data_IF_424177981697
#
_entry.id   IF_424177981697
#
_cell.length_a   1.000
_cell.length_b   1.000
_cell.length_c   1.000
_cell.angle_alpha   90.00
_cell.angle_beta   90.00
_cell.angle_gamma   90.00
#
_symmetry.space_group_name_H-M   'P 1'
#
loop_
_entity.id
_entity.type
_entity.pdbx_description
1 polymer ?
#
# COMPACT_ATOMS: atom_id res chain seq x y z
N UNK A 1 -25.59 44.16 -7.61
CA UNK A 1 -25.80 43.41 -6.75
C UNK A 1 -25.84 42.45 -6.67
N UNK A 2 -25.09 41.82 -5.62
CA UNK A 2 -24.75 41.71 -4.16
C UNK A 2 -23.35 40.95 -3.96
N UNK A 3 -22.51 41.65 -2.90
CA UNK A 3 -21.36 41.58 -2.62
C UNK A 3 -21.52 40.02 -1.69
N UNK A 4 -20.71 39.18 -1.90
CA UNK A 4 -20.43 38.44 -0.28
C UNK A 4 -18.99 38.24 -0.59
N UNK A 5 -18.36 39.02 0.00
CA UNK A 5 -17.01 38.59 0.82
C UNK A 5 -17.38 37.72 1.82
N UNK A 6 -15.86 37.36 2.15
CA UNK A 6 -16.07 36.52 3.61
C UNK A 6 -16.64 35.22 3.57
N UNK A 7 -16.74 34.79 3.90
CA UNK A 7 -16.28 33.42 4.87
C UNK A 7 -15.21 32.65 4.89
N UNK A 8 -14.68 32.85 6.16
CA UNK A 8 -13.08 31.94 6.85
C UNK A 8 -13.76 31.03 7.40
N UNK A 9 -13.68 29.30 6.42
CA UNK A 9 -13.94 28.74 7.36
C UNK A 9 -13.20 26.93 7.38
N UNK A 10 -12.77 25.91 8.03
CA UNK A 10 -11.77 26.02 8.70
C UNK A 10 -10.42 24.68 8.28
N UNK A 11 -9.45 25.21 8.65
CA UNK A 11 -8.09 24.37 8.33
C UNK A 11 -7.83 23.02 8.84
N UNK A 12 -8.96 22.69 9.60
CA UNK A 12 -9.19 21.22 10.51
C UNK A 12 -10.67 19.96 10.21
N UNK A 13 -10.36 19.60 8.88
CA UNK A 13 -11.41 18.64 8.90
C UNK A 13 -10.59 17.17 9.85
N UNK A 14 -11.47 17.24 11.10
CA UNK A 14 -11.61 15.58 11.73
C UNK A 14 -12.63 14.81 11.41
N UNK A 15 -12.29 13.81 10.54
CA UNK A 15 -12.99 12.91 9.86
C UNK A 15 -14.07 12.24 11.16
N UNK A 16 -15.53 12.14 10.87
CA UNK A 16 -15.96 11.49 11.88
C UNK A 16 -16.92 10.00 10.46
N UNK A 17 -15.97 9.02 11.34
CA UNK A 17 -16.04 7.85 10.17
C UNK A 17 -17.45 7.23 10.60
N UNK A 18 -18.34 7.68 11.35
CA UNK A 18 -19.44 6.80 11.98
C UNK A 18 -20.84 7.00 10.99
N UNK A 19 -20.95 7.81 9.86
CA UNK A 19 -21.88 7.89 9.41
C UNK A 19 -21.96 8.20 7.84
N UNK A 20 -20.39 7.59 6.94
CA UNK A 20 -20.44 7.44 6.20
C UNK A 20 -20.65 6.45 5.07
N UNK A 21 -21.74 6.48 4.26
CA UNK A 21 -22.07 5.29 3.49
C UNK A 21 -21.29 4.71 2.85
N UNK A 22 -21.14 3.53 2.51
CA UNK A 22 -19.82 2.42 2.25
C UNK A 22 -19.89 3.04 0.49
N UNK A 23 -21.03 3.02 -0.12
CA UNK A 23 -21.09 3.69 -1.36
C UNK A 23 -20.56 4.62 -1.47
N UNK A 24 -20.80 5.43 -0.77
CA UNK A 24 -19.96 7.32 -0.88
C UNK A 24 -18.75 7.16 -0.46
N UNK A 25 -18.17 6.10 0.40
CA UNK A 25 -16.80 6.10 0.04
C UNK A 25 -16.18 5.28 -0.82
N UNK A 26 -16.68 4.53 -1.22
CA UNK A 26 -16.09 4.19 -2.64
C UNK A 26 -16.15 5.32 -3.72
N UNK A 27 -17.21 5.90 -3.76
CA UNK A 27 -17.40 6.96 -4.95
C UNK A 27 -16.27 8.57 -4.33
N UNK A 28 -16.27 8.36 -3.42
CA UNK A 28 -14.70 9.88 -3.24
C UNK A 28 -13.58 8.88 -3.28
N UNK A 29 -13.59 7.35 -2.86
CA UNK A 29 -12.23 7.06 -3.53
C UNK A 29 -11.93 6.71 -4.79
N UNK A 30 -13.20 6.48 -5.50
CA UNK A 30 -12.98 6.52 -7.06
C UNK A 30 -12.73 7.84 -7.73
N UNK A 31 -13.30 8.70 -7.35
CA UNK A 31 -13.24 10.77 -7.70
C UNK A 31 -11.28 11.00 -7.29
N UNK A 32 -11.24 10.53 -6.01
CA UNK A 32 -9.93 10.80 -5.44
C UNK A 32 -8.97 10.19 -6.47
N UNK A 33 -9.19 8.75 -6.99
CA UNK A 33 -8.03 8.16 -7.64
C UNK A 33 -8.43 8.43 -8.94
N UNK A 34 -9.65 9.13 -9.96
CA UNK A 34 -9.24 10.04 -11.25
C UNK A 34 -8.48 11.33 -11.56
N UNK A 35 -8.16 11.98 -10.19
CA UNK A 35 -7.48 13.21 -10.09
C UNK A 35 -5.90 12.84 -10.38
N UNK A 36 -5.42 11.91 -10.34
CA UNK A 36 -3.98 12.04 -10.33
C UNK A 36 -3.04 11.19 -11.23
N UNK A 37 -2.12 11.80 -12.07
CA UNK A 37 -1.42 11.34 -13.00
C UNK A 37 -0.31 10.95 -12.42
N UNK A 38 -0.17 9.77 -13.63
CA UNK A 38 0.69 8.56 -12.67
C UNK A 38 1.77 9.31 -11.46
N UNK A 39 2.84 10.00 -11.55
CA UNK A 39 4.03 10.56 -10.90
C UNK A 39 3.36 11.36 -9.57
N UNK A 40 2.20 11.82 -8.83
CA UNK A 40 2.20 11.89 -7.72
C UNK A 40 1.82 10.66 -6.96
N UNK A 41 0.67 9.72 -7.66
CA UNK A 41 0.46 8.35 -6.63
C UNK A 41 1.91 8.43 -6.41
N UNK A 42 3.04 8.04 -7.32
CA UNK A 42 4.28 7.26 -6.47
C UNK A 42 4.76 8.02 -5.50
N UNK A 43 4.79 9.59 -5.00
CA UNK A 43 5.06 10.01 -4.17
C UNK A 43 4.18 9.72 -3.22
N UNK A 44 2.63 9.73 -3.16
CA UNK A 44 1.90 9.53 -2.05
C UNK A 44 2.18 7.96 -2.02
N UNK A 45 2.22 7.41 -2.55
CA UNK A 45 2.73 5.76 -2.00
C UNK A 45 3.91 5.61 -1.09
N UNK A 46 5.31 6.14 -1.69
CA UNK A 46 6.24 6.32 -0.97
C UNK A 46 6.32 7.17 -0.10
N UNK A 47 5.67 8.26 0.37
CA UNK A 47 4.78 8.88 1.64
C UNK A 47 4.16 8.04 2.72
N UNK A 48 3.53 7.43 2.33
CA UNK A 48 2.78 6.34 3.01
C UNK A 48 3.47 5.18 3.26
N UNK A 49 4.52 4.59 2.58
CA UNK A 49 5.41 3.46 3.19
C UNK A 49 5.99 4.15 4.15
N UNK A 50 7.04 5.29 3.83
CA UNK A 50 8.14 5.92 5.02
C UNK A 50 7.46 6.28 6.47
N UNK A 51 6.27 6.91 6.28
CA UNK A 51 5.47 6.67 7.73
C UNK A 51 5.44 5.51 8.73
N UNK A 52 4.76 4.55 7.99
CA UNK A 52 4.67 2.90 8.51
C UNK A 52 6.24 2.54 8.86
N UNK A 53 7.02 3.00 8.10
CA UNK A 53 8.39 2.11 8.60
C UNK A 53 9.02 2.70 9.56
N UNK A 54 8.42 4.34 9.71
CA UNK A 54 9.34 5.37 11.06
C UNK A 54 8.49 4.80 11.69
N UNK A 55 7.13 4.36 11.83
CA UNK A 55 6.20 4.42 12.96
C UNK A 55 6.54 3.08 13.36
N UNK A 56 7.08 1.72 12.73
CA UNK A 56 6.97 0.72 12.70
C UNK A 56 5.70 -0.23 12.92
N UNK A 57 4.46 0.48 12.31
CA UNK A 57 3.59 0.15 12.07
C UNK A 57 3.02 -0.83 10.72
N UNK A 58 2.67 -1.82 10.98
CA UNK A 58 2.74 -2.59 9.29
C UNK A 58 0.82 -2.86 9.42
N UNK A 59 0.37 -3.51 7.68
CA UNK A 59 -0.66 -3.72 8.34
C UNK A 59 -0.61 -5.70 8.47
N UNK A 60 -1.67 -6.33 9.41
CA UNK A 60 -1.49 -7.47 9.85
C UNK A 60 -1.58 -8.54 8.28
N UNK A 61 -2.66 -7.80 7.31
CA UNK A 61 -2.61 -8.78 6.28
C UNK A 61 -1.10 -8.91 5.64
N UNK A 62 0.03 -7.68 5.87
CA UNK A 62 1.59 -8.16 5.43
C UNK A 62 2.14 -9.17 5.75
N UNK A 63 2.00 -9.92 7.08
CA UNK A 63 2.10 -10.86 7.55
C UNK A 63 1.76 -12.25 7.31
N UNK A 64 0.38 -12.41 6.24
CA UNK A 64 0.34 -13.57 5.52
C UNK A 64 0.30 -13.49 4.42
N UNK A 65 0.73 -14.69 3.56
CA UNK A 65 0.86 -14.90 1.98
C UNK A 65 0.46 -16.23 1.61
N UNK A 66 -0.17 -16.40 0.70
CA UNK A 66 -0.57 -17.29 -0.23
C UNK A 66 0.95 -18.17 -0.59
N UNK A 67 0.78 -19.29 0.13
CA UNK A 67 2.00 -20.35 -0.50
C UNK A 67 1.54 -20.66 -1.74
N UNK A 68 2.00 -20.70 -2.94
CA UNK A 68 2.60 -21.77 -3.84
C UNK A 68 2.87 -22.57 -3.83
N UNK A 69 2.95 -23.87 -4.46
CA UNK A 69 3.71 -25.14 -4.27
C UNK A 69 4.03 -25.64 -6.20
N UNK A 70 5.22 -24.73 -6.77
CA UNK A 70 5.14 -25.29 -8.13
C UNK A 70 6.26 -26.45 -8.14
N UNK A 71 5.61 -27.49 -8.53
CA UNK A 71 6.37 -28.82 -8.33
C UNK A 71 7.83 -28.91 -9.54
N UNK A 72 8.65 -29.33 -8.82
CA UNK A 72 10.35 -29.47 -9.59
C UNK A 72 10.30 -30.31 -10.81
N UNK A 73 10.75 -30.12 -12.11
CA UNK A 73 10.92 -31.13 -13.31
C UNK A 73 11.38 -32.30 -12.28
N UNK A 74 10.78 -33.14 -13.01
CA UNK A 74 11.35 -34.33 -12.73
C UNK A 74 11.67 -35.64 -11.52
N UNK A 75 10.22 -34.77 -10.53
CA UNK A 75 10.25 -35.29 -9.21
C UNK A 75 8.74 -35.34 -9.07
N UNK A 76 8.41 -36.46 -8.16
CA UNK A 76 7.16 -37.32 -8.52
C UNK A 76 6.11 -36.06 -7.47
N UNK A 77 6.44 -35.73 -6.66
CA UNK A 77 5.35 -34.17 -6.06
C UNK A 77 4.76 -35.13 -4.73
N UNK A 78 5.50 -36.17 -4.20
CA UNK A 78 5.20 -36.82 -3.14
C UNK A 78 5.51 -36.17 -1.77
N UNK A 79 6.35 -35.72 -2.27
CA UNK A 79 7.51 -34.87 -0.50
C UNK A 79 7.36 -33.15 -0.78
N UNK A 80 7.39 -32.53 0.29
CA UNK A 80 8.09 -30.84 -0.05
C UNK A 80 8.48 -30.67 -0.64
N UNK A 81 10.12 -31.37 -0.30
CA UNK A 81 11.26 -30.88 -1.19
C UNK A 81 11.04 -31.35 -2.63
N UNK A 82 9.86 -32.06 -3.32
CA UNK A 82 9.29 -31.99 -4.77
C UNK A 82 9.11 -30.34 -5.15
N UNK A 83 8.70 -29.60 -4.14
CA UNK A 83 8.19 -28.29 -4.66
C UNK A 83 9.10 -27.22 -4.98
N UNK A 84 8.77 -26.12 -5.20
CA UNK A 84 9.23 -25.14 -5.16
C UNK A 84 8.44 -23.82 -4.64
N UNK A 85 8.82 -23.70 -3.63
CA UNK A 85 7.38 -22.80 -2.54
C UNK A 85 7.77 -20.98 -3.32
N UNK A 86 6.79 -20.98 -3.84
CA UNK A 86 6.76 -19.27 -3.73
C UNK A 86 5.73 -18.93 -2.91
N UNK A 87 5.43 -17.29 -2.84
CA UNK A 87 5.04 -16.75 -1.83
C UNK A 87 3.84 -15.48 -2.58
N UNK A 88 2.96 -15.49 -2.55
CA UNK A 88 2.36 -14.18 -3.06
C UNK A 88 2.20 -13.34 -2.22
N UNK A 89 2.82 -12.33 -2.47
CA UNK A 89 3.25 -11.10 -1.36
C UNK A 89 1.91 -9.83 -1.14
N UNK A 90 1.28 -9.60 -0.68
CA UNK A 90 0.39 -8.05 -0.80
C UNK A 90 1.33 -7.00 -1.45
N UNK A 91 0.74 -6.11 -2.80
CA UNK A 91 1.55 -5.80 -3.72
C UNK A 91 2.65 -4.40 -3.29
N UNK A 92 1.78 -3.78 -1.88
CA UNK A 92 2.13 -2.58 -1.48
C UNK A 92 2.81 -2.75 -0.36
N UNK A 93 2.90 -4.41 0.42
CA UNK A 93 4.07 -5.14 0.82
C UNK A 93 5.43 -5.13 0.55
N UNK A 94 5.88 -5.56 -1.47
CA UNK A 94 5.69 -5.89 -1.69
C UNK A 94 6.88 -4.60 -2.25
N UNK A 95 6.37 -3.41 -2.58
CA UNK A 95 6.56 -2.43 -2.73
C UNK A 95 7.60 -1.68 -1.36
N UNK A 96 7.04 -2.06 -0.12
CA UNK A 96 7.66 -1.52 1.02
C UNK A 96 9.33 -2.79 0.62
N UNK A 97 9.56 -3.46 0.40
CA UNK A 97 10.37 -4.62 0.72
C UNK A 97 11.15 -4.08 -0.34
N UNK A 98 11.09 -3.50 -1.19
CA UNK A 98 11.82 -2.66 -2.69
C UNK A 98 12.53 -1.27 -1.97
N UNK A 99 11.45 -0.27 -1.29
CA UNK A 99 12.50 0.27 -0.33
C UNK A 99 13.03 0.13 0.36
N UNK A 100 13.37 -0.89 0.97
CA UNK A 100 14.45 -1.15 2.20
C UNK A 100 14.97 -2.57 1.40
N UNK A 101 14.85 -3.01 0.43
CA UNK A 101 16.38 -3.46 -0.22
C UNK A 101 17.17 -2.54 -0.57
N UNK A 102 16.98 -1.31 -1.30
CA UNK A 102 17.32 -0.03 -2.07
C UNK A 102 18.19 0.44 -0.87
N UNK A 103 17.36 0.83 0.42
CA UNK A 103 18.21 0.86 1.36
C UNK A 103 19.25 0.29 2.04
N UNK A 104 19.17 -0.98 2.11
CA UNK A 104 20.10 -1.98 2.41
C UNK A 104 21.06 -2.13 1.41
N UNK A 105 20.79 -1.98 0.10
CA UNK A 105 21.72 -2.02 -1.45
C UNK A 105 22.32 -0.50 -1.12
N UNK A 106 21.92 0.56 -0.58
CA UNK A 106 22.35 1.92 -0.64
C UNK A 106 23.32 1.91 1.00
N UNK A 107 23.07 1.12 1.44
CA UNK A 107 24.24 0.95 2.80
C UNK A 107 24.89 -0.17 3.58
N UNK A 108 24.73 -0.81 2.35
CA UNK A 108 25.99 -2.15 2.30
C UNK A 108 26.97 -2.11 1.16
N UNK A 109 27.25 -0.59 0.88
CA UNK A 109 28.32 -0.28 -0.02
C UNK A 109 29.08 1.27 0.09
N UNK A 110 29.14 1.44 1.44
CA UNK A 110 29.99 3.20 1.79
C UNK A 110 30.46 2.25 3.01
#
# INVERSE_FOLDING_TARGET
MTNLKNEKHPRTWKWNTKTLDKDKLIEIMRLEMEVSQSQDRDKMVKGILNDLMKKREFPDNWKKNRLILLRKPGREGVNAKDYRTLTLIDSLASCCETIIADRIRGGIGR
#
